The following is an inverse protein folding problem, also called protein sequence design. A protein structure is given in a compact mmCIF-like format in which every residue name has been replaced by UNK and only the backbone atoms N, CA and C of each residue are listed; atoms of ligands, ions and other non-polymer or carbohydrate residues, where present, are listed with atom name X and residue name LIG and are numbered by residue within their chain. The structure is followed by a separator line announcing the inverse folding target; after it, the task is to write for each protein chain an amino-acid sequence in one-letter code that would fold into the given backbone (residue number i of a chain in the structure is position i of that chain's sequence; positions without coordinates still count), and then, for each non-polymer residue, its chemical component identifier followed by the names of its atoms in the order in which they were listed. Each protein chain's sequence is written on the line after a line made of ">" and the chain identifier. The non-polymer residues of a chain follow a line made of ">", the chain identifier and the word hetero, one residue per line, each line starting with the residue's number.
data_IF_262914064628
#
_entry.id   IF_262914064628
#
_cell.length_a   1.000
_cell.length_b   1.000
_cell.length_c   1.000
_cell.angle_alpha   90.00
_cell.angle_beta   90.00
_cell.angle_gamma   90.00
#
_symmetry.space_group_name_H-M   'P 1'
#
loop_
_entity.id
_entity.type
_entity.pdbx_description
1 polymer ?
#
# COMPACT_ATOMS: atom_id res chain seq x y z
N UNK A 1 -11.27 -33.32 57.73
CA UNK A 1 -12.82 -32.28 58.17
C UNK A 1 -13.15 -31.82 57.49
N UNK A 2 -13.79 -32.20 56.46
CA UNK A 2 -14.94 -32.06 56.66
C UNK A 2 -15.17 -30.61 55.43
N UNK A 3 -15.97 -31.12 54.11
CA UNK A 3 -17.43 -31.48 53.76
C UNK A 3 -18.54 -29.90 54.01
N UNK A 4 -19.27 -29.29 53.20
CA UNK A 4 -20.26 -29.30 52.35
C UNK A 4 -20.28 -28.29 51.61
N UNK A 5 -21.33 -28.68 50.30
CA UNK A 5 -23.02 -28.98 49.69
C UNK A 5 -23.50 -28.21 50.67
N UNK A 6 -24.62 -27.14 49.56
CA UNK A 6 -25.40 -27.53 48.45
C UNK A 6 -26.23 -26.60 47.78
N UNK A 7 -26.75 -26.42 46.72
CA UNK A 7 -27.55 -27.20 46.11
C UNK A 7 -28.62 -25.70 45.91
N UNK A 8 -29.49 -25.19 44.77
CA UNK A 8 -30.83 -25.20 44.54
C UNK A 8 -31.81 -24.37 44.65
N UNK A 9 -32.25 -23.32 44.15
CA UNK A 9 -33.86 -24.02 43.34
C UNK A 9 -33.75 -22.90 41.82
N UNK A 10 -33.86 -22.89 40.87
CA UNK A 10 -34.72 -23.08 40.09
C UNK A 10 -35.94 -22.07 39.54
N UNK A 11 -36.59 -21.06 38.72
CA UNK A 11 -37.73 -21.00 37.59
C UNK A 11 -37.79 -20.03 36.33
N UNK A 12 -37.76 -20.88 35.32
CA UNK A 12 -38.24 -20.38 34.32
C UNK A 12 -39.56 -19.62 34.14
N UNK A 13 -39.88 -18.92 33.01
CA UNK A 13 -40.88 -19.14 32.06
C UNK A 13 -41.32 -18.97 30.55
N UNK A 14 -41.49 -19.84 30.28
CA UNK A 14 -42.35 -20.27 28.95
C UNK A 14 -43.36 -19.69 28.54
N UNK A 15 -43.20 -18.85 27.32
CA UNK A 15 -44.99 -18.49 26.59
C UNK A 15 -44.88 -19.31 25.62
N UNK A 16 -46.01 -18.99 24.79
CA UNK A 16 -46.30 -20.02 23.30
C UNK A 16 -46.49 -19.06 22.05
N UNK A 17 -46.21 -19.53 21.29
CA UNK A 17 -46.86 -19.54 20.33
C UNK A 17 -48.22 -19.12 20.17
N UNK A 18 -49.13 -18.44 18.83
CA UNK A 18 -50.12 -19.02 18.15
C UNK A 18 -50.13 -17.56 17.16
N UNK A 19 -50.65 -18.79 15.79
CA UNK A 19 -51.94 -18.28 14.95
C UNK A 19 -51.62 -17.16 14.21
N UNK A 20 -51.44 -17.28 12.69
CA UNK A 20 -52.00 -16.52 11.78
C UNK A 20 -53.14 -16.89 10.67
N UNK A 21 -54.92 -16.19 10.50
CA UNK A 21 -54.64 -16.03 9.06
C UNK A 21 -55.66 -14.64 9.04
N UNK A 22 -55.61 -14.73 7.20
CA UNK A 22 -56.47 -13.78 6.73
C UNK A 22 -56.24 -12.29 6.07
N UNK A 23 -55.45 -12.29 4.71
CA UNK A 23 -56.25 -12.20 3.88
C UNK A 23 -57.24 -11.14 3.04
N UNK A 24 -56.83 -10.19 1.97
CA UNK A 24 -57.28 -9.92 1.09
C UNK A 24 -58.18 -8.42 1.27
N UNK A 25 -57.29 -7.57 -0.05
CA UNK A 25 -58.16 -6.56 -0.73
C UNK A 25 -58.86 -5.64 0.19
N UNK A 26 -58.96 -3.92 -0.69
CA UNK A 26 -58.95 -3.99 -1.84
C UNK A 26 -58.29 -1.85 -2.16
N UNK A 27 -57.68 -1.69 -2.94
CA UNK A 27 -57.95 -0.29 -3.55
C UNK A 27 -57.58 1.13 -3.09
N UNK A 28 -56.18 1.56 -3.67
CA UNK A 28 -56.18 3.29 -4.38
C UNK A 28 -56.86 4.25 -3.97
N UNK A 29 -55.76 5.14 -4.01
CA UNK A 29 -55.09 5.59 -5.41
C UNK A 29 -53.94 6.88 -4.76
N UNK A 30 -52.48 7.22 -5.56
CA UNK A 30 -52.09 8.67 -5.98
C UNK A 30 -51.53 9.25 -5.08
N UNK A 31 -50.49 10.11 -5.30
CA UNK A 31 -49.70 10.64 -6.41
C UNK A 31 -48.46 10.67 -6.82
N UNK A 32 -47.84 10.13 -7.44
CA UNK A 32 -46.23 10.13 -8.20
C UNK A 32 -45.78 11.48 -8.57
N UNK A 33 -44.70 12.16 -8.07
CA UNK A 33 -44.18 12.97 -8.61
C UNK A 33 -42.83 12.77 -8.89
N UNK A 34 -42.45 12.71 -10.48
CA UNK A 34 -41.21 12.89 -11.41
C UNK A 34 -40.70 13.99 -11.18
N UNK A 35 -39.39 14.19 -11.10
CA UNK A 35 -38.44 15.62 -11.38
C UNK A 35 -38.11 15.26 -12.20
N UNK A 36 -38.14 16.17 -13.24
CA UNK A 36 -37.06 16.61 -15.18
C UNK A 36 -36.56 17.64 -14.84
N UNK A 37 -35.54 17.04 -15.64
CA UNK A 37 -34.02 18.23 -15.77
C UNK A 37 -34.56 19.25 -16.39
N UNK A 38 -34.30 20.36 -15.80
CA UNK A 38 -33.87 21.53 -16.99
C UNK A 38 -32.88 22.74 -16.45
N UNK A 39 -32.35 23.11 -17.25
CA UNK A 39 -31.08 24.13 -17.15
C UNK A 39 -30.93 25.06 -16.42
N UNK A 40 -29.60 25.62 -15.74
CA UNK A 40 -29.48 27.24 -15.37
C UNK A 40 -28.36 27.24 -14.89
N UNK A 41 -27.76 28.54 -15.66
CA UNK A 41 -26.18 28.70 -15.25
C UNK A 41 -26.19 29.92 -14.19
N UNK A 42 -24.46 30.14 -13.57
CA UNK A 42 -24.53 30.35 -12.03
C UNK A 42 -24.03 31.92 -12.65
N UNK A 43 -24.13 32.93 -11.50
CA UNK A 43 -24.50 34.59 -11.78
C UNK A 43 -23.04 35.12 -12.11
N UNK A 44 -23.24 36.24 -12.47
CA UNK A 44 -22.46 37.05 -12.74
C UNK A 44 -21.77 38.18 -11.90
N UNK A 45 -20.36 38.55 -11.89
CA UNK A 45 -19.83 39.75 -10.93
C UNK A 45 -19.57 40.64 -11.45
N UNK A 46 -19.90 41.76 -10.97
CA UNK A 46 -20.05 43.44 -11.01
C UNK A 46 -19.07 43.66 -11.81
N UNK A 47 -18.94 44.28 -12.96
CA UNK A 47 -18.15 45.23 -13.26
C UNK A 47 -18.14 46.83 -12.58
N UNK A 48 -17.59 47.32 -11.76
CA UNK A 48 -17.09 48.69 -11.94
C UNK A 48 -16.52 49.59 -12.57
N UNK A 49 -17.34 49.96 -13.64
CA UNK A 49 -16.79 51.30 -14.52
C UNK A 49 -16.19 52.46 -13.31
N UNK A 50 -15.47 53.01 -13.19
CA UNK A 50 -15.34 54.54 -12.83
C UNK A 50 -14.33 55.61 -14.04
N UNK A 51 -14.48 56.61 -14.21
CA UNK A 51 -14.40 57.60 -15.04
C UNK A 51 -12.81 57.84 -15.14
N UNK A 52 -12.68 58.20 -16.55
CA UNK A 52 -11.10 59.09 -16.68
C UNK A 52 -11.50 61.00 -16.59
N UNK A 53 -9.59 61.41 -15.60
CA UNK A 53 -9.82 62.20 -15.96
C UNK A 53 -7.85 62.49 -15.56
N UNK A 54 -7.36 63.06 -16.71
CA UNK A 54 -6.22 63.49 -16.54
C UNK A 54 -5.53 64.42 -15.44
N UNK A 55 -3.76 63.99 -14.88
CA UNK A 55 -3.07 64.80 -15.93
C UNK A 55 -1.58 64.09 -15.00
N UNK A 56 -0.51 64.09 -15.90
CA UNK A 56 0.83 64.82 -15.95
C UNK A 56 1.85 63.66 -15.07
N UNK A 57 3.22 64.00 -16.04
CA UNK A 57 4.28 63.61 -15.61
C UNK A 57 5.13 62.72 -14.69
N UNK A 58 6.10 61.84 -14.68
CA UNK A 58 7.29 62.30 -14.98
C UNK A 58 7.78 61.03 -15.51
N UNK A 59 9.31 61.17 -16.18
CA UNK A 59 9.94 59.67 -17.12
C UNK A 59 10.75 59.00 -16.16
N UNK A 60 11.09 58.03 -16.73
CA UNK A 60 12.40 57.62 -16.49
C UNK A 60 12.80 56.43 -17.95
N UNK A 61 14.29 56.23 -18.28
CA UNK A 61 14.11 55.97 -19.46
C UNK A 61 15.02 54.61 -19.42
N UNK A 62 14.51 53.70 -20.47
CA UNK A 62 15.75 52.61 -21.04
C UNK A 62 15.87 51.55 -20.65
N UNK A 63 16.80 50.61 -21.32
CA UNK A 63 15.84 49.92 -22.40
C UNK A 63 16.32 48.24 -21.96
N UNK A 64 15.54 47.14 -22.44
CA UNK A 64 15.97 46.21 -23.13
C UNK A 64 17.01 45.72 -23.93
N UNK A 65 17.67 44.32 -23.55
CA UNK A 65 18.93 43.46 -24.23
C UNK A 65 18.32 43.29 -25.34
N UNK A 66 19.22 43.08 -26.21
CA UNK A 66 19.53 42.76 -27.91
C UNK A 66 19.15 41.19 -28.55
N UNK A 67 18.43 40.71 -29.03
CA UNK A 67 18.18 38.94 -30.29
C UNK A 67 19.73 38.92 -30.62
N UNK A 68 19.94 37.77 -31.37
CA UNK A 68 21.25 37.22 -31.64
C UNK A 68 20.90 37.33 -33.20
N UNK A 69 22.29 37.25 -34.04
CA UNK A 69 21.85 37.45 -35.56
C UNK A 69 21.65 36.41 -36.27
N UNK A 70 21.32 36.15 -37.70
CA UNK A 70 21.23 34.97 -37.90
C UNK A 70 22.38 34.06 -38.68
N UNK A 71 22.90 32.92 -38.71
CA UNK A 71 23.71 32.13 -39.39
C UNK A 71 23.78 32.39 -40.96
N UNK A 72 24.76 32.17 -41.43
CA UNK A 72 24.85 32.06 -43.02
C UNK A 72 24.63 30.15 -43.33
N UNK A 73 23.92 30.21 -44.44
CA UNK A 73 23.69 29.19 -45.52
C UNK A 73 25.31 28.45 -46.06
N UNK A 74 25.69 27.35 -46.41
CA UNK A 74 26.51 26.81 -47.14
C UNK A 74 26.69 25.32 -46.55
N UNK A 75 26.60 24.64 -47.91
CA UNK A 75 26.35 23.16 -47.99
C UNK A 75 27.68 22.18 -48.00
N UNK A 76 27.69 20.75 -47.70
CA UNK A 76 27.96 19.27 -48.05
C UNK A 76 28.22 18.38 -47.24
N UNK A 77 27.95 17.10 -47.59
CA UNK A 77 28.01 16.14 -47.10
C UNK A 77 29.50 15.64 -46.30
N UNK A 78 29.90 15.01 -45.40
CA UNK A 78 30.87 13.77 -45.14
C UNK A 78 30.12 13.21 -43.69
N UNK A 79 30.10 11.98 -43.80
CA UNK A 79 29.87 10.31 -43.14
C UNK A 79 30.85 10.51 -41.64
N UNK A 80 29.69 9.85 -40.39
CA UNK A 80 30.18 9.19 -39.40
C UNK A 80 30.06 10.18 -38.19
N UNK A 81 29.62 10.34 -36.74
CA UNK A 81 29.55 9.30 -36.28
C UNK A 81 28.12 9.17 -34.98
N UNK A 82 27.59 8.00 -34.82
CA UNK A 82 26.39 8.17 -34.05
C UNK A 82 26.73 7.94 -32.80
N UNK A 83 26.97 9.36 -32.76
CA UNK A 83 26.76 9.67 -30.80
C UNK A 83 26.40 8.48 -29.83
N UNK A 84 27.00 7.94 -29.36
CA UNK A 84 26.80 7.33 -28.57
C UNK A 84 25.46 7.26 -27.56
N UNK A 85 24.30 7.30 -27.72
CA UNK A 85 23.10 7.02 -26.60
C UNK A 85 23.49 7.15 -25.07
N UNK A 86 23.78 8.23 -24.31
CA UNK A 86 24.04 8.15 -23.46
C UNK A 86 23.13 8.17 -21.92
N UNK A 87 21.78 7.55 -22.64
CA UNK A 87 21.00 6.77 -21.83
C UNK A 87 21.17 5.02 -22.01
N UNK A 88 21.61 4.83 -22.67
CA UNK A 88 22.03 2.99 -23.59
C UNK A 88 23.31 2.81 -22.28
N UNK A 89 23.98 3.92 -22.56
CA UNK A 89 25.48 3.48 -21.05
C UNK A 89 24.95 3.89 -19.88
N UNK A 90 24.20 4.90 -19.35
CA UNK A 90 23.79 4.96 -18.09
C UNK A 90 23.43 3.44 -17.84
N UNK A 91 22.41 3.31 -18.23
CA UNK A 91 21.44 1.84 -18.28
C UNK A 91 22.72 0.48 -17.67
N UNK A 92 23.84 0.98 -18.62
CA UNK A 92 24.85 0.27 -18.71
C UNK A 92 25.85 0.12 -17.13
N UNK A 93 25.82 1.48 -16.70
CA UNK A 93 27.07 1.45 -15.57
C UNK A 93 25.99 1.51 -14.13
N UNK A 94 24.81 1.73 -14.44
CA UNK A 94 23.95 1.15 -13.26
C UNK A 94 23.70 -0.16 -13.15
N UNK A 95 23.56 -0.89 -14.33
CA UNK A 95 23.55 -2.37 -14.36
C UNK A 95 24.70 -2.92 -13.85
N UNK A 96 25.65 -2.55 -14.51
CA UNK A 96 27.48 -2.82 -13.82
C UNK A 96 27.75 -2.73 -12.60
N UNK A 97 27.21 -1.19 -11.79
CA UNK A 97 27.22 -0.88 -10.63
C UNK A 97 26.64 -1.65 -9.72
N UNK A 98 25.03 -2.42 -10.30
CA UNK A 98 24.10 -3.31 -9.40
C UNK A 98 25.12 -4.78 -9.56
N UNK A 99 25.25 -5.34 -10.46
CA UNK A 99 26.06 -6.19 -10.31
C UNK A 99 26.73 -6.80 -9.23
N UNK A 100 28.18 -5.30 -9.46
CA UNK A 100 28.97 -5.21 -8.50
C UNK A 100 28.35 -5.25 -6.76
N UNK A 101 27.05 -4.73 -6.37
CA UNK A 101 26.54 -4.67 -5.27
C UNK A 101 26.12 -6.14 -4.73
N UNK A 102 25.64 -6.71 -6.28
CA UNK A 102 24.66 -7.76 -5.89
C UNK A 102 25.64 -9.24 -6.20
N UNK A 103 27.21 -8.95 -6.10
CA UNK A 103 27.89 -10.39 -6.19
C UNK A 103 28.12 -11.00 -5.11
N UNK A 104 27.88 -9.89 -3.95
CA UNK A 104 27.95 -10.68 -2.61
C UNK A 104 26.25 -11.18 -2.68
N UNK A 105 25.18 -11.16 -2.91
CA UNK A 105 24.19 -11.55 -3.39
C UNK A 105 24.14 -12.81 -3.54
N UNK A 106 24.85 -13.50 -4.45
CA UNK A 106 25.18 -14.63 -4.87
C UNK A 106 25.62 -15.76 -4.09
N UNK A 107 26.97 -15.28 -3.24
CA UNK A 107 27.73 -15.83 -2.20
C UNK A 107 26.42 -16.21 -1.33
N UNK A 108 26.02 -15.31 -0.80
CA UNK A 108 25.15 -15.23 -0.16
C UNK A 108 23.83 -16.76 -0.72
N UNK A 109 23.55 -16.23 -1.95
CA UNK A 109 22.36 -17.68 -2.47
C UNK A 109 22.50 -18.84 -1.95
N UNK A 110 24.11 -19.18 -1.64
CA UNK A 110 24.26 -20.66 -1.36
C UNK A 110 24.50 -21.05 -0.09
N UNK A 111 24.33 -20.27 0.66
CA UNK A 111 24.11 -20.34 2.10
C UNK A 111 22.63 -20.13 3.05
N UNK A 112 22.09 -19.37 2.39
CA UNK A 112 20.69 -18.58 2.36
C UNK A 112 19.64 -19.29 1.44
N UNK A 113 19.75 -20.74 1.36
CA UNK A 113 18.37 -21.28 1.25
C UNK A 113 18.41 -20.87 2.66
N UNK A 114 17.38 -19.96 3.21
CA UNK A 114 17.29 -19.84 4.43
C UNK A 114 15.94 -20.39 4.98
N UNK A 115 16.48 -21.37 5.97
CA UNK A 115 15.20 -21.74 6.88
C UNK A 115 13.89 -20.89 7.29
N UNK A 116 13.68 -19.72 7.52
CA UNK A 116 12.79 -18.73 7.36
C UNK A 116 12.02 -18.89 6.10
N UNK A 117 12.80 -18.64 4.78
CA UNK A 117 11.42 -18.76 3.58
C UNK A 117 10.79 -20.02 3.58
N UNK A 118 11.87 -21.01 3.66
CA UNK A 118 11.19 -22.26 3.57
C UNK A 118 10.23 -22.75 4.54
N UNK A 119 10.24 -22.40 5.83
CA UNK A 119 9.23 -22.48 6.84
C UNK A 119 8.11 -21.45 6.71
N UNK A 120 8.22 -20.63 6.23
CA UNK A 120 7.08 -19.68 5.75
C UNK A 120 6.02 -20.29 5.09
N UNK A 121 4.66 -20.84 5.66
CA UNK A 121 3.93 -21.21 4.84
C UNK A 121 3.15 -19.85 4.29
N UNK A 122 2.40 -18.93 5.06
CA UNK A 122 1.28 -18.04 4.89
C UNK A 122 1.72 -16.60 5.05
N UNK A 123 1.48 -15.48 4.24
CA UNK A 123 1.44 -14.10 4.93
C UNK A 123 0.75 -13.48 4.19
N UNK A 124 0.09 -12.52 5.24
CA UNK A 124 -1.03 -11.63 5.06
C UNK A 124 -0.63 -9.88 4.33
N UNK A 125 -1.13 -9.60 3.23
CA UNK A 125 -0.67 -8.25 2.76
C UNK A 125 -2.27 -7.66 3.30
N UNK A 126 -2.01 -6.67 4.40
CA UNK A 126 -3.23 -5.73 4.92
C UNK A 126 -2.94 -4.46 3.77
N UNK A 127 -4.13 -4.30 2.85
CA UNK A 127 -4.24 -3.14 2.05
C UNK A 127 -3.93 -3.21 0.86
N UNK A 128 -4.70 -3.58 -0.18
CA UNK A 128 -4.80 -3.81 -1.64
C UNK A 128 -4.37 -2.54 -2.35
N UNK A 129 -3.73 -1.57 -1.74
CA UNK A 129 -2.93 -0.38 -2.77
C UNK A 129 -2.04 -0.69 -3.60
N UNK A 130 -1.35 0.00 -4.15
CA UNK A 130 0.30 0.00 -5.35
C UNK A 130 1.22 -0.55 -4.59
N UNK A 131 1.80 0.13 -3.48
CA UNK A 131 2.91 -0.54 -2.79
C UNK A 131 2.61 -2.27 -1.84
N UNK A 132 0.96 -2.20 -1.47
CA UNK A 132 1.07 -3.47 -0.78
C UNK A 132 0.37 -4.63 -1.87
N UNK A 133 0.44 -4.43 -2.93
CA UNK A 133 -0.11 -5.31 -4.22
C UNK A 133 1.88 -5.57 -4.85
N UNK A 134 2.65 -4.55 -4.95
CA UNK A 134 3.65 -5.29 -5.19
C UNK A 134 4.65 -5.73 -4.28
N UNK A 135 4.29 -5.37 -2.94
CA UNK A 135 4.67 -6.30 -2.22
C UNK A 135 3.88 -7.67 -2.23
N UNK A 136 3.25 -7.68 -2.42
CA UNK A 136 2.48 -9.15 -2.44
C UNK A 136 2.89 -9.67 -3.08
N UNK A 137 2.74 -9.36 -4.59
CA UNK A 137 3.78 -9.89 -5.64
C UNK A 137 4.72 -10.15 -5.31
N UNK A 138 5.84 -9.48 -5.04
CA UNK A 138 7.12 -9.99 -4.69
C UNK A 138 7.59 -10.96 -3.76
N UNK A 139 6.99 -10.78 -2.42
CA UNK A 139 6.67 -12.49 -2.07
C UNK A 139 6.42 -13.18 -2.67
N UNK A 140 5.36 -13.38 -3.01
CA UNK A 140 4.46 -14.61 -3.65
C UNK A 140 5.69 -15.44 -4.89
N UNK A 141 6.23 -14.21 -5.21
CA UNK A 141 7.91 -15.01 -6.37
C UNK A 141 8.56 -15.49 -5.73
N UNK A 142 8.64 -14.89 -4.60
CA UNK A 142 9.74 -15.95 -3.58
C UNK A 142 9.77 -17.26 -3.42
N UNK A 143 8.70 -17.85 -3.44
CA UNK A 143 8.47 -19.32 -2.89
C UNK A 143 6.88 -19.70 -3.37
N UNK A 144 6.92 -20.68 -4.55
CA UNK A 144 5.68 -20.65 -5.28
C UNK A 144 4.41 -21.62 -4.42
N UNK A 145 5.00 -22.20 -3.26
CA UNK A 145 4.35 -22.83 -2.41
C UNK A 145 3.71 -21.66 -1.45
N UNK A 146 4.25 -20.61 -1.64
CA UNK A 146 3.92 -19.67 0.03
C UNK A 146 2.45 -19.11 -0.22
N UNK A 147 1.13 -19.68 0.39
CA UNK A 147 0.33 -18.33 0.40
C UNK A 147 0.60 -17.26 0.99
N UNK A 148 -0.05 -16.05 -0.55
CA UNK A 148 -0.11 -14.43 -0.27
C UNK A 148 -1.87 -14.50 0.10
N UNK A 149 -2.31 -14.10 0.91
CA UNK A 149 -3.30 -13.42 1.31
C UNK A 149 -3.30 -11.71 0.90
N UNK A 150 -3.55 -11.02 0.32
CA UNK A 150 -4.14 -9.61 0.52
C UNK A 150 -5.37 -9.59 0.90
N UNK A 151 -5.52 -8.53 1.87
CA UNK A 151 -7.05 -8.24 2.58
C UNK A 151 -7.27 -7.14 1.88
N UNK A 152 -8.38 -6.88 0.95
CA UNK A 152 -8.60 -5.58 0.47
C UNK A 152 -9.83 -5.42 0.75
N UNK A 153 -10.19 -3.68 0.67
CA UNK A 153 -11.62 -3.41 1.08
C UNK A 153 -12.48 -3.33 0.15
N UNK A 154 -11.97 -3.24 -0.97
CA UNK A 154 -13.11 -3.15 -2.53
C UNK A 154 -13.05 -4.45 -3.16
N UNK A 155 -14.40 -4.93 -3.06
CA UNK A 155 -15.03 -6.47 -3.49
C UNK A 155 -14.36 -6.44 -5.07
N UNK A 156 -14.60 -5.10 -6.24
CA UNK A 156 -14.57 -5.57 -7.82
C UNK A 156 -12.97 -5.72 -7.57
N UNK A 157 -11.88 -5.24 -6.52
CA UNK A 157 -10.31 -5.19 -6.75
C UNK A 157 -9.91 -7.15 -6.16
N UNK A 158 -10.88 -7.44 -4.94
CA UNK A 158 -11.03 -8.75 -4.47
C UNK A 158 -11.15 -9.99 -5.64
N UNK A 159 -12.34 -9.70 -6.13
CA UNK A 159 -12.85 -10.44 -7.43
C UNK A 159 -11.67 -10.28 -9.12
N UNK A 160 -11.23 -8.92 -9.08
CA UNK A 160 -10.42 -8.87 -9.91
C UNK A 160 -8.92 -9.38 -10.06
N UNK A 161 -8.66 -9.44 -8.85
CA UNK A 161 -7.48 -10.54 -7.94
C UNK A 161 -7.47 -12.13 -8.33
N UNK A 162 -8.56 -12.52 -8.08
CA UNK A 162 -8.50 -14.24 -7.81
C UNK A 162 -9.24 -14.79 -9.05
N UNK A 163 -10.09 -13.97 -10.26
CA UNK A 163 -10.56 -14.36 -11.67
C UNK A 163 -9.31 -14.13 -12.10
N UNK A 164 -8.62 -12.84 -12.32
CA UNK A 164 -7.68 -12.41 -13.34
C UNK A 164 -6.58 -12.34 -13.01
N UNK A 165 -6.20 -12.40 -12.13
CA UNK A 165 -4.75 -11.92 -11.32
C UNK A 165 -4.19 -10.33 -11.56
N UNK A 166 -5.37 -9.70 -11.40
CA UNK A 166 -4.72 -8.14 -11.56
C UNK A 166 -5.27 -7.17 -10.78
N UNK A 167 -4.54 -6.94 -10.35
CA UNK A 167 -5.28 -5.69 -9.28
C UNK A 167 -5.61 -4.23 -9.98
N UNK A 168 -7.12 -4.81 -11.13
CA UNK A 168 -7.41 -3.85 -12.05
C UNK A 168 -7.46 -1.88 -11.57
N UNK A 169 -6.92 -1.69 -10.30
CA UNK A 169 -7.31 -0.09 -10.02
C UNK A 169 -5.67 0.30 -10.00
N UNK A 170 -5.11 -0.30 -9.38
CA UNK A 170 -3.31 0.05 -9.40
C UNK A 170 -2.30 -0.79 -10.17
N UNK A 171 -2.96 -1.71 -10.92
CA UNK A 171 -1.57 -2.60 -11.79
C UNK A 171 -2.42 -3.39 -12.60
N UNK A 172 -3.44 -2.40 -13.66
CA UNK A 172 -4.11 -3.21 -14.45
C UNK A 172 -3.43 -3.97 -15.66
N UNK A 173 -1.75 -3.88 -15.95
CA UNK A 173 -1.02 -4.37 -16.88
C UNK A 173 -0.13 -5.10 -15.98
N UNK A 174 -0.11 -5.04 -14.96
CA UNK A 174 0.63 -6.52 -14.27
C UNK A 174 -0.26 -7.69 -13.12
N UNK A 175 0.03 -8.55 -14.31
CA UNK A 175 -0.35 -10.05 -13.58
C UNK A 175 0.70 -10.41 -12.15
N UNK A 176 -0.35 -10.58 -11.51
CA UNK A 176 -0.07 -11.14 -10.12
C UNK A 176 0.60 -12.86 -10.23
N UNK A 177 1.37 -13.37 -9.17
CA UNK A 177 1.55 -14.80 -8.98
C UNK A 177 0.10 -15.28 -9.17
N UNK A 178 -0.35 -16.50 -9.25
CA UNK A 178 -1.09 -17.55 -8.79
C UNK A 178 -1.52 -17.97 -7.61
N UNK A 179 -0.37 -17.51 -6.81
CA UNK A 179 -0.28 -17.99 -5.19
C UNK A 179 -0.86 -16.38 -4.23
N UNK A 180 -1.25 -15.54 -5.42
CA UNK A 180 -1.64 -14.46 -4.38
C UNK A 180 -3.61 -14.54 -4.00
N UNK A 181 -3.95 -14.53 -3.46
CA UNK A 181 -5.20 -14.56 -2.75
C UNK A 181 -5.91 -13.39 -2.34
N UNK A 182 -6.86 -12.61 -3.21
CA UNK A 182 -7.49 -11.62 -1.97
C UNK A 182 -8.96 -11.93 -1.21
N UNK A 183 -8.81 -11.76 -0.07
CA UNK A 183 -9.88 -11.60 0.01
C UNK A 183 -11.03 -10.16 1.11
N UNK A 184 -11.81 -10.07 1.22
CA UNK A 184 -12.52 -9.26 2.31
C UNK A 184 -12.42 -9.39 3.95
N UNK A 185 -12.42 -10.72 3.87
CA UNK A 185 -13.29 -11.10 5.57
C UNK A 185 -11.50 -11.19 5.94
N UNK A 186 -11.40 -10.51 7.47
CA UNK A 186 -10.19 -10.09 7.61
C UNK A 186 -9.83 -11.51 8.38
N UNK A 187 -10.49 -12.18 8.85
CA UNK A 187 -10.78 -13.75 10.10
C UNK A 187 -9.88 -14.63 8.80
N UNK A 188 -10.09 -14.93 7.79
CA UNK A 188 -9.35 -15.88 7.22
C UNK A 188 -8.52 -15.42 6.49
N UNK A 189 -7.93 -14.09 6.06
CA UNK A 189 -6.90 -13.32 5.86
C UNK A 189 -5.87 -13.22 7.04
N UNK A 190 -6.07 -13.50 8.09
CA UNK A 190 -5.12 -13.53 9.28
C UNK A 190 -4.94 -14.87 9.96
N UNK A 191 -5.85 -15.48 9.27
CA UNK A 191 -5.66 -17.33 10.17
C UNK A 191 -4.52 -17.94 10.04
N UNK A 192 -3.26 -18.48 10.63
CA UNK A 192 -2.42 -19.13 10.58
C UNK A 192 -1.25 -18.47 9.51
N UNK A 193 -1.41 -16.96 9.48
CA UNK A 193 -0.40 -16.04 9.16
C UNK A 193 0.85 -16.24 9.62
N UNK A 194 2.13 -16.09 8.85
CA UNK A 194 3.75 -16.26 9.49
C UNK A 194 3.84 -14.82 9.61
N UNK A 195 3.66 -14.08 8.65
CA UNK A 195 4.05 -13.00 8.80
C UNK A 195 2.94 -12.00 8.39
N UNK A 196 2.78 -10.96 8.41
CA UNK A 196 1.60 -9.59 8.20
C UNK A 196 2.92 -8.17 7.35
N UNK A 197 2.26 -7.80 6.72
CA UNK A 197 2.32 -7.07 5.65
C UNK A 197 1.49 -5.74 5.93
N UNK A 198 1.84 -4.77 6.65
CA UNK A 198 1.13 -3.67 7.22
C UNK A 198 1.06 -2.40 6.11
N UNK A 199 0.27 -2.23 4.90
CA UNK A 199 0.22 -1.37 4.16
C UNK A 199 -0.95 -0.36 3.90
N UNK A 200 -1.82 -0.57 4.93
CA UNK A 200 -2.66 0.82 4.95
C UNK A 200 -2.02 1.60 5.00
N UNK A 201 -2.77 2.63 4.66
CA UNK A 201 -2.51 4.69 5.48
C UNK A 201 -2.22 4.83 6.77
N UNK A 202 -1.40 5.70 7.17
CA UNK A 202 -1.08 5.62 8.73
C UNK A 202 -2.59 6.39 9.30
N UNK A 203 -2.95 7.34 8.08
CA UNK A 203 -4.30 8.31 8.80
C UNK A 203 -5.33 6.87 8.85
N UNK A 204 -5.88 5.57 8.77
CA UNK A 204 -6.59 4.99 8.76
C UNK A 204 -6.00 3.56 9.51
N UNK A 205 -5.03 3.49 9.91
CA UNK A 205 -4.41 2.76 10.75
C UNK A 205 -5.10 2.12 12.13
N UNK A 206 -5.15 2.98 12.77
CA UNK A 206 -5.21 2.50 14.39
C UNK A 206 -6.93 1.93 14.25
N UNK A 207 -7.84 2.46 13.80
CA UNK A 207 -9.59 2.62 13.48
C UNK A 207 -9.45 0.75 12.65
N UNK A 208 -8.68 0.99 11.46
CA UNK A 208 -8.44 -0.16 10.54
C UNK A 208 -7.74 -1.85 11.50
N UNK A 209 -6.89 -1.46 12.17
CA UNK A 209 -6.10 -2.56 13.21
C UNK A 209 -6.89 -2.89 14.99
N UNK A 210 -7.47 -1.53 15.39
CA UNK A 210 -9.02 -2.37 16.27
C UNK A 210 -10.02 -2.88 15.95
N UNK A 211 -10.39 -2.70 14.47
CA UNK A 211 -11.17 -3.58 13.86
C UNK A 211 -10.63 -4.98 13.62
N UNK A 212 -9.61 -5.52 13.65
CA UNK A 212 -9.68 -6.73 13.58
C UNK A 212 -8.34 -7.33 14.78
N UNK A 213 -8.54 -6.62 15.27
CA UNK A 213 -7.62 -7.20 16.70
C UNK A 213 -7.55 -8.37 17.32
N UNK A 214 -9.01 -9.13 17.48
CA UNK A 214 -9.38 -10.22 18.05
C UNK A 214 -9.31 -11.19 16.41
N UNK A 215 -8.64 -11.27 15.45
CA UNK A 215 -8.40 -11.76 14.59
C UNK A 215 -6.79 -12.02 14.73
N UNK A 216 -5.46 -10.72 14.73
CA UNK A 216 -4.34 -11.47 15.19
C UNK A 216 -4.10 -11.97 16.37
N UNK A 217 -3.33 -13.47 15.64
CA UNK A 217 -2.29 -13.64 16.65
C UNK A 217 -1.51 -13.16 17.38
N UNK A 218 -1.31 -12.77 18.59
CA UNK A 218 -0.27 -11.84 19.55
C UNK A 218 0.85 -12.16 19.36
N UNK A 219 1.84 -13.45 18.66
CA UNK A 219 2.69 -13.72 18.24
C UNK A 219 3.40 -12.75 16.65
N UNK A 220 2.41 -13.32 15.70
CA UNK A 220 2.05 -12.05 14.51
C UNK A 220 2.93 -11.42 14.21
N UNK A 221 4.55 -11.13 13.66
CA UNK A 221 5.09 -10.24 13.69
C UNK A 221 4.58 -9.46 12.06
N UNK A 222 4.82 -8.14 12.71
CA UNK A 222 3.83 -7.32 11.60
C UNK A 222 5.11 -6.21 10.82
N UNK A 223 5.06 -6.43 9.71
CA UNK A 223 5.84 -5.48 8.59
C UNK A 223 5.52 -4.04 8.49
N UNK A 224 5.50 -3.26 8.43
CA UNK A 224 4.84 -2.08 8.42
C UNK A 224 5.74 -1.38 7.11
N UNK A 225 4.84 -1.37 5.94
CA UNK A 225 5.11 -0.47 4.77
C UNK A 225 4.73 1.07 4.70
N UNK A 226 3.66 1.25 5.68
CA UNK A 226 3.19 2.60 5.60
C UNK A 226 4.38 3.32 6.55
N UNK A 227 4.20 4.75 5.47
CA UNK A 227 5.05 5.77 6.05
C UNK A 227 4.51 7.14 6.61
N UNK A 228 4.87 7.71 7.83
CA UNK A 228 4.16 9.23 7.78
C UNK A 228 4.02 8.91 9.07
N UNK A 229 3.09 9.85 10.17
CA UNK A 229 2.65 10.12 11.19
C UNK A 229 1.65 10.10 11.11
N UNK A 230 0.22 9.75 12.01
CA UNK A 230 -1.02 10.04 12.44
C UNK A 230 -1.18 11.56 12.86
N UNK A 231 -2.01 12.08 12.10
CA UNK A 231 -1.92 13.66 12.03
C UNK A 231 -2.18 13.90 13.76
N UNK A 232 -3.19 13.28 14.09
CA UNK A 232 -4.09 13.76 15.61
C UNK A 232 -3.22 13.60 16.59
N UNK A 233 -2.16 12.47 16.59
CA UNK A 233 -1.19 12.15 17.76
C UNK A 233 -0.34 12.20 17.60
N UNK A 234 0.12 12.71 16.48
CA UNK A 234 1.53 12.15 16.09
C UNK A 234 2.24 11.49 16.26
N UNK A 235 1.81 9.94 16.41
CA UNK A 235 2.38 8.47 16.63
C UNK A 235 3.21 7.91 15.11
N UNK A 236 3.66 7.61 15.30
CA UNK A 236 4.65 6.01 14.34
C UNK A 236 3.86 5.09 14.18
N UNK A 237 3.95 4.04 13.24
CA UNK A 237 3.18 2.82 12.89
C UNK A 237 3.62 1.73 14.12
N UNK A 238 5.56 1.92 14.67
CA UNK A 238 5.78 1.40 16.00
C UNK A 238 4.71 1.80 17.16
N UNK A 239 4.50 2.92 17.65
CA UNK A 239 3.25 2.88 18.45
C UNK A 239 1.87 2.95 18.30
N UNK A 240 1.84 3.03 16.91
CA UNK A 240 -0.01 2.70 16.69
C UNK A 240 -0.24 0.79 16.54
N UNK A 241 0.75 0.09 16.24
CA UNK A 241 0.47 -0.77 15.80
C UNK A 241 0.22 -1.40 17.09
N UNK A 242 1.23 -1.34 18.35
CA UNK A 242 1.15 -2.46 19.45
C UNK A 242 -0.24 -2.10 20.49
N UNK A 243 -0.34 -0.28 19.85
CA UNK A 243 -2.33 0.06 20.68
C UNK A 243 -2.87 -0.33 20.23
N UNK A 244 -3.21 -0.48 19.02
CA UNK A 244 -4.38 -0.67 18.38
C UNK A 244 -4.68 -2.03 18.28
N UNK A 245 -3.65 -2.73 18.83
CA UNK A 245 -3.69 -4.54 18.75
C UNK A 245 -3.82 -4.57 20.41
N UNK A 246 -3.84 -3.40 21.34
CA UNK A 246 -4.17 -4.25 22.75
C UNK A 246 -3.08 -5.02 22.95
N UNK A 247 -1.23 -5.24 22.96
CA UNK A 247 -0.16 -6.04 22.60
C UNK A 247 0.79 -5.23 22.76
N UNK A 248 0.96 -4.21 23.69
CA UNK A 248 2.43 -4.13 23.81
C UNK A 248 3.93 -4.79 23.90
N UNK A 249 4.09 -6.00 23.18
CA UNK A 249 5.04 -6.48 23.26
C UNK A 249 4.61 -7.55 21.58
N UNK A 250 3.84 -6.88 20.82
CA UNK A 250 3.71 -6.91 19.10
C UNK A 250 4.96 -6.92 18.25
N UNK A 251 5.35 -8.08 17.69
CA UNK A 251 6.54 -8.18 16.90
C UNK A 251 6.26 -7.19 15.76
N UNK A 252 7.55 -6.31 15.72
CA UNK A 252 7.30 -5.13 14.75
C UNK A 252 8.76 -5.29 14.14
N UNK A 253 8.49 -4.46 12.59
CA UNK A 253 9.37 -4.73 12.10
C UNK A 253 9.09 -3.07 10.94
N UNK A 254 9.82 -2.31 10.97
CA UNK A 254 9.69 -1.33 10.18
C UNK A 254 10.74 -1.45 8.76
N UNK A 255 9.68 -1.25 7.38
CA UNK A 255 10.45 -1.45 6.03
C UNK A 255 10.68 0.29 5.37
N UNK A 256 11.46 1.08 4.93
CA UNK A 256 11.77 1.84 4.29
C UNK A 256 12.47 1.74 3.35
N UNK A 257 12.43 3.08 2.29
CA UNK A 257 13.73 2.76 1.17
C UNK A 257 13.09 3.93 0.28
N UNK A 258 13.77 3.99 -0.65
CA UNK A 258 13.69 4.55 -2.07
C UNK A 258 12.90 3.22 -3.13
N UNK A 259 11.78 3.39 -2.76
CA UNK A 259 10.84 1.91 -3.73
C UNK A 259 9.47 2.10 -4.25
N UNK A 260 9.65 2.99 -5.20
CA UNK A 260 8.11 2.90 -6.37
C UNK A 260 7.95 1.70 -6.51
N UNK A 261 6.42 1.33 -6.25
CA UNK A 261 5.33 0.09 -6.66
C UNK A 261 5.96 -0.42 -7.98
N UNK A 262 5.95 0.69 -8.59
CA UNK A 262 5.64 0.22 -10.08
C UNK A 262 6.92 -0.39 -10.58
N UNK A 263 8.15 0.32 -10.01
CA UNK A 263 9.42 -0.55 -10.09
C UNK A 263 9.55 -1.94 -9.69
N UNK A 264 9.14 -2.09 -8.33
CA UNK A 264 9.24 -3.80 -7.71
C UNK A 264 8.38 -4.39 -8.83
N UNK A 265 6.99 -3.96 -9.11
CA UNK A 265 6.41 -4.67 -10.14
C UNK A 265 7.28 -5.17 -11.65
N UNK A 266 7.99 -4.28 -11.57
CA UNK A 266 8.87 -4.35 -13.08
C UNK A 266 10.63 -5.41 -12.91
N UNK A 267 10.23 -5.76 -11.62
CA UNK A 267 11.52 -5.97 -10.82
C UNK A 267 13.04 -5.48 -11.23
N UNK A 268 12.89 -3.97 -11.02
CA UNK A 268 14.26 -3.27 -11.49
C UNK A 268 14.72 -3.23 -10.21
N UNK A 269 16.09 -3.23 -9.91
CA UNK A 269 17.48 -2.84 -8.68
C UNK A 269 16.19 -1.79 -7.94
N UNK A 270 16.00 -2.26 -6.94
CA UNK A 270 15.53 -1.94 -5.62
C UNK A 270 16.35 -2.18 -4.46
N UNK A 271 16.52 -1.17 -3.47
CA UNK A 271 17.45 -1.29 -2.13
C UNK A 271 16.43 -0.80 -1.11
N UNK A 272 16.22 -1.56 0.01
CA UNK A 272 15.19 -0.81 1.47
C UNK A 272 16.22 -1.37 2.67
N UNK A 273 15.74 -0.41 3.55
CA UNK A 273 16.18 -1.50 5.05
C UNK A 273 14.79 -1.53 5.83
N UNK A 274 15.41 -2.93 6.29
CA UNK A 274 14.35 -2.84 7.22
C UNK A 274 14.80 -2.84 9.26
N UNK A 275 14.24 -2.31 9.75
CA UNK A 275 14.31 -2.15 11.05
C UNK A 275 13.58 -2.90 11.96
N UNK A 276 14.46 -3.39 13.43
CA UNK A 276 13.36 -4.04 14.16
C UNK A 276 14.23 -4.15 16.05
N UNK A 277 13.88 -3.45 16.92
CA UNK A 277 14.55 -3.80 18.03
C UNK A 277 15.08 -5.62 18.32
N UNK A 278 14.39 -6.39 17.84
CA UNK A 278 14.93 -7.49 17.72
C UNK A 278 15.85 -8.06 16.02
N UNK A 279 16.92 -7.55 16.26
CA UNK A 279 17.54 -8.08 15.66
C UNK A 279 17.65 -9.76 14.50
N UNK A 280 17.02 -10.98 15.19
CA UNK A 280 16.49 -11.88 14.67
C UNK A 280 15.22 -11.89 13.95
N UNK A 281 14.51 -10.55 14.50
CA UNK A 281 13.23 -10.62 13.81
C UNK A 281 13.83 -9.29 12.15
N UNK A 282 14.47 -8.72 12.24
CA UNK A 282 14.90 -8.03 11.52
C UNK A 282 15.96 -8.89 10.38
N UNK A 283 16.39 -9.98 10.73
CA UNK A 283 17.50 -10.96 9.78
C UNK A 283 16.05 -11.85 9.25
N UNK A 284 14.86 -12.58 10.24
CA UNK A 284 13.98 -13.14 9.52
C UNK A 284 13.39 -12.47 8.18
N UNK A 285 13.08 -11.05 8.74
CA UNK A 285 12.41 -10.24 7.56
C UNK A 285 12.87 -9.48 6.34
N UNK A 286 14.59 -9.14 6.49
CA UNK A 286 15.84 -9.69 5.31
C UNK A 286 15.54 -10.89 4.27
N UNK A 287 15.50 -12.03 5.15
CA UNK A 287 15.43 -13.25 4.18
C UNK A 287 14.01 -13.65 3.80
N UNK A 288 12.89 -12.63 3.90
CA UNK A 288 11.57 -12.99 4.07
C UNK A 288 11.94 -12.14 2.22
N UNK A 289 12.65 -11.28 2.32
CA UNK A 289 12.40 -9.86 1.35
C UNK A 289 13.42 -10.11 0.35
N UNK A 290 14.60 -9.99 0.56
CA UNK A 290 16.26 -9.90 -0.34
C UNK A 290 15.84 -11.10 -1.46
N UNK A 291 15.86 -10.56 -2.64
CA UNK A 291 16.11 -11.19 -3.99
C UNK A 291 16.97 -10.74 -4.76
N UNK A 292 17.29 -11.07 -6.21
CA UNK A 292 18.31 -10.65 -6.98
C UNK A 292 17.98 -8.94 -7.73
N UNK A 293 16.68 -9.00 -7.17
CA UNK A 293 16.55 -7.14 -7.96
C UNK A 293 16.39 -6.83 -6.42
N UNK A 294 15.38 -6.94 -4.98
CA UNK A 294 15.86 -6.20 -4.13
C UNK A 294 16.74 -6.86 -2.81
N UNK A 295 17.33 -5.52 -2.91
CA UNK A 295 18.00 -5.57 -1.95
C UNK A 295 17.53 -4.96 -0.74
N UNK A 296 18.35 -6.43 0.65
CA UNK A 296 17.31 -5.41 2.09
C UNK A 296 18.68 -5.62 3.16
N UNK A 297 18.82 -4.10 3.77
CA UNK A 297 19.82 -3.74 4.45
C UNK A 297 18.72 -3.93 5.82
N UNK A 298 19.53 -4.42 6.74
CA UNK A 298 18.88 -4.35 8.50
C UNK A 298 19.16 -3.26 9.02
N UNK A 299 18.64 -2.58 9.83
CA UNK A 299 18.92 -1.75 11.13
C UNK A 299 18.24 -1.97 12.67
N UNK A 300 18.36 -1.32 13.82
CA UNK A 300 18.02 -1.74 14.97
C UNK A 300 17.22 -0.30 15.36
N UNK A 301 17.59 1.03 14.42
CA UNK A 301 17.33 1.99 14.33
C UNK A 301 15.76 2.34 13.93
N UNK A 302 14.77 1.78 14.54
CA UNK A 302 13.57 1.67 14.31
C UNK A 302 13.02 3.27 13.99
N UNK A 303 13.14 4.38 14.79
CA UNK A 303 12.63 5.42 14.87
C UNK A 303 13.11 5.90 13.57
N UNK A 304 14.15 6.37 13.28
CA UNK A 304 15.10 6.77 11.89
C UNK A 304 14.95 6.64 10.71
N UNK A 305 13.93 4.72 10.52
CA UNK A 305 13.24 4.51 9.26
C UNK A 305 12.10 4.77 9.50
N UNK A 306 11.03 4.76 10.07
CA UNK A 306 9.50 4.78 9.63
C UNK A 306 9.81 6.33 9.31
#
# INVERSE_FOLDING_TARGET
>A
MAKLIEASLLVNPVFHSDSNPYSDNNMKLSRFISFNSKKQPPPTLLLLRLHSSTTSCFADSTPPSPSPPPHPPGDLDLVLDSAPDRSRDRRRAVRLAWEKLVRWSKFWRSKAKTDVLERTKKIVVLGGGSFGTAMAAHVADRKAQLEVNMLVRDPQICHSINENHYNCKYFPEHKLPGNVIATTDAKSALLGADYCFHAVPVQFSSSFLEGIADYVDPSLPFISLSKGLELNTLRMMSQIIPRALKNPRQPFISLSGPSFALELMNKLPTAMVVASKDKKLANAAQQLLASSHLRISTSSDVTGVE
#
